data_IF_575736819998
#
_entry.id   IF_575736819998
#
_cell.length_a   1.000
_cell.length_b   1.000
_cell.length_c   1.000
_cell.angle_alpha   90.00
_cell.angle_beta   90.00
_cell.angle_gamma   90.00
#
_symmetry.space_group_name_H-M   'P 1'
#
loop_
_entity.id
_entity.type
_entity.pdbx_description
1 polymer ?
#
# COMPACT_ATOMS: atom_id res chain seq x y z
N UNK A 1 2.06 -19.94 -15.33
CA UNK A 1 1.35 -18.69 -15.28
C UNK A 1 1.96 -17.43 -14.19
N UNK A 2 2.47 -16.40 -13.81
CA UNK A 2 2.21 -15.43 -13.04
C UNK A 2 1.05 -14.84 -12.78
N UNK A 3 0.31 -14.45 -11.97
CA UNK A 3 -0.81 -13.65 -11.92
C UNK A 3 -0.51 -12.84 -10.84
N UNK A 4 -0.23 -11.20 -11.50
CA UNK A 4 0.19 -10.16 -11.05
C UNK A 4 -0.79 -9.28 -10.30
N UNK A 5 -0.52 -8.62 -9.16
CA UNK A 5 -1.24 -7.28 -8.56
C UNK A 5 -0.86 -6.48 -8.21
N UNK A 6 -1.01 -4.96 -8.79
CA UNK A 6 -0.65 -4.09 -8.27
C UNK A 6 -1.32 -3.23 -6.98
N UNK A 7 -0.67 -2.42 -6.13
CA UNK A 7 -1.51 -1.68 -5.54
C UNK A 7 -0.61 -0.86 -4.82
N UNK A 8 -1.41 0.55 -4.84
CA UNK A 8 -1.40 1.47 -4.27
C UNK A 8 -1.60 1.86 -2.72
N UNK A 9 -1.19 2.16 -1.50
CA UNK A 9 -1.92 2.36 -0.58
C UNK A 9 -1.80 4.01 -0.25
N UNK A 10 -2.94 4.40 0.31
CA UNK A 10 -2.37 5.92 0.84
C UNK A 10 -2.88 5.91 2.24
N UNK A 11 -2.42 6.77 2.86
CA UNK A 11 -3.18 6.97 4.43
C UNK A 11 -2.32 8.51 4.58
N UNK A 12 -2.70 9.18 5.36
CA UNK A 12 -2.63 10.32 6.16
C UNK A 12 -0.90 10.74 6.42
N UNK A 13 -0.60 11.79 6.70
CA UNK A 13 0.69 12.20 6.58
C UNK A 13 1.35 12.19 8.07
N UNK A 14 0.07 12.31 8.87
CA UNK A 14 0.14 12.21 10.53
C UNK A 14 0.45 10.11 11.16
N UNK A 15 0.14 9.71 10.06
CA UNK A 15 0.45 8.09 10.15
C UNK A 15 2.20 7.79 10.55
N UNK A 16 2.72 7.44 11.00
CA UNK A 16 4.03 6.76 11.51
C UNK A 16 4.26 5.71 10.24
N UNK A 17 5.29 6.39 9.06
CA UNK A 17 5.08 5.38 7.68
C UNK A 17 6.05 3.82 8.24
N UNK A 18 7.22 3.77 8.96
CA UNK A 18 7.79 2.92 9.72
C UNK A 18 6.84 1.83 10.69
N UNK A 19 6.09 2.52 11.63
CA UNK A 19 5.11 1.67 12.01
C UNK A 19 4.07 0.84 10.83
N UNK A 20 3.48 1.14 10.32
CA UNK A 20 2.62 1.35 9.26
C UNK A 20 3.73 -0.21 8.16
N UNK A 21 4.49 0.16 7.91
CA UNK A 21 5.31 -0.98 7.12
C UNK A 21 5.61 -2.07 7.80
N UNK A 22 5.55 -1.76 8.98
CA UNK A 22 5.84 -2.90 9.69
C UNK A 22 4.71 -3.92 9.94
N UNK A 23 3.59 -3.13 10.59
CA UNK A 23 2.39 -3.92 10.66
C UNK A 23 1.56 -4.36 8.54
N UNK A 24 2.00 -4.02 8.00
CA UNK A 24 1.91 -4.31 6.66
C UNK A 24 2.65 -5.74 5.92
N UNK A 25 4.14 -5.64 6.77
CA UNK A 25 5.06 -6.82 6.47
C UNK A 25 4.87 -8.42 7.65
N UNK A 26 3.35 -7.69 8.04
CA UNK A 26 3.22 -9.54 8.81
C UNK A 26 2.22 -9.58 7.94
N UNK A 27 1.57 -9.17 7.14
CA UNK A 27 0.95 -10.16 6.04
C UNK A 27 1.86 -11.45 5.55
N UNK A 28 1.24 -12.22 4.86
CA UNK A 28 2.10 -13.78 4.81
C UNK A 28 1.53 -14.18 3.37
N UNK A 29 2.52 -13.26 2.10
CA UNK A 29 2.36 -13.76 0.50
C UNK A 29 3.44 -14.65 0.67
N UNK A 30 2.55 -16.27 0.81
CA UNK A 30 3.39 -17.43 -0.13
C UNK A 30 4.74 -17.57 0.94
N UNK A 31 4.37 -17.77 2.10
CA UNK A 31 5.40 -18.52 3.51
C UNK A 31 6.18 -17.07 3.49
N UNK A 32 6.50 -15.91 2.58
CA UNK A 32 6.76 -14.76 3.20
C UNK A 32 6.46 -13.42 3.51
N UNK A 33 7.19 -12.64 4.64
CA UNK A 33 6.51 -11.06 4.84
C UNK A 33 6.66 -10.65 3.28
N UNK A 34 5.04 -10.05 3.42
CA UNK A 34 5.14 -8.67 2.22
C UNK A 34 5.74 -8.06 2.63
N UNK A 35 6.44 -7.71 1.51
CA UNK A 35 7.42 -6.00 1.50
C UNK A 35 6.77 -5.05 0.54
N UNK A 36 6.61 -3.87 1.22
CA UNK A 36 5.86 -3.01 0.96
C UNK A 36 6.84 -1.68 0.91
N UNK A 37 7.01 -0.57 -0.07
CA UNK A 37 7.87 0.71 0.23
C UNK A 37 7.23 1.96 0.07
N UNK A 38 7.51 2.58 0.69
CA UNK A 38 6.82 4.32 0.78
C UNK A 38 7.49 5.08 -0.43
N UNK A 39 7.29 5.93 -1.03
CA UNK A 39 7.61 6.88 -2.34
C UNK A 39 8.45 7.87 -1.27
N UNK A 40 8.64 7.87 -0.01
CA UNK A 40 9.64 8.38 0.62
C UNK A 40 10.54 7.40 1.17
N UNK A 41 10.83 6.36 0.91
CA UNK A 41 11.60 5.73 1.19
C UNK A 41 12.95 6.43 1.62
N UNK A 42 14.54 6.10 2.23
CA UNK A 42 15.42 6.94 2.13
C UNK A 42 16.43 6.47 1.15
N UNK A 43 16.57 4.73 0.51
CA UNK A 43 16.68 4.46 -0.64
C UNK A 43 16.40 4.86 -2.00
N UNK A 44 15.68 5.27 -1.90
CA UNK A 44 15.17 6.03 -3.50
C UNK A 44 15.76 7.97 -3.37
N UNK A 45 15.84 8.50 -4.70
CA UNK A 45 16.02 9.93 -4.79
C UNK A 45 15.10 10.32 -4.06
N UNK A 46 15.27 11.67 -3.23
CA UNK A 46 14.37 12.60 -2.85
C UNK A 46 13.60 13.52 -3.80
N UNK A 47 12.33 13.54 -3.76
CA UNK A 47 11.26 13.78 -4.60
C UNK A 47 11.60 13.29 -6.19
N UNK A 48 11.79 12.17 -6.43
CA UNK A 48 11.82 10.99 -7.60
C UNK A 48 10.26 11.42 -8.92
N UNK A 49 9.90 11.89 -7.77
CA UNK A 49 8.45 11.59 -8.26
C UNK A 49 8.13 13.15 -8.95
N UNK A 50 7.02 13.30 -9.93
CA UNK A 50 6.53 14.56 -10.92
C UNK A 50 6.10 15.71 -9.37
N UNK A 51 6.27 16.98 -9.83
CA UNK A 51 5.86 18.13 -9.20
C UNK A 51 6.64 19.27 -8.40
N UNK A 52 6.10 19.94 -7.85
CA UNK A 52 7.17 21.22 -7.17
C UNK A 52 6.93 20.84 -6.00
N UNK A 53 6.45 19.70 -5.43
CA UNK A 53 6.10 20.14 -4.10
C UNK A 53 6.56 18.58 -3.55
N UNK A 54 6.69 18.30 -1.94
CA UNK A 54 6.50 16.79 -1.34
C UNK A 54 4.85 16.18 -1.65
N UNK A 55 4.40 15.21 -1.25
CA UNK A 55 3.20 14.81 -1.46
C UNK A 55 2.67 14.72 -0.01
N UNK A 56 1.33 15.53 0.09
CA UNK A 56 0.98 15.56 1.46
C UNK A 56 0.15 14.55 1.74
N UNK A 57 0.59 13.07 1.42
CA UNK A 57 -0.05 11.66 1.67
C UNK A 57 1.54 11.11 2.42
N UNK A 58 0.86 9.82 2.62
CA UNK A 58 2.01 8.72 2.93
C UNK A 58 1.10 7.93 1.70
N UNK A 59 2.21 7.26 1.13
CA UNK A 59 2.09 6.67 -0.88
C UNK A 59 2.55 5.35 -0.31
N UNK A 60 2.19 4.62 -0.25
CA UNK A 60 3.14 3.26 -0.41
C UNK A 60 2.73 2.27 -1.67
N UNK A 61 3.88 1.34 -2.33
CA UNK A 61 3.90 0.86 -3.77
C UNK A 61 4.45 -0.45 -3.61
N UNK A 62 3.87 -1.57 -4.27
CA UNK A 62 3.82 -3.08 -4.89
C UNK A 62 3.50 -3.43 -5.39
N UNK A 63 3.92 -4.12 -6.21
CA UNK A 63 3.34 -5.33 -7.56
C UNK A 63 3.65 -6.76 -7.26
N UNK A 64 2.97 -7.57 -6.79
CA UNK A 64 3.10 -9.06 -6.35
C UNK A 64 2.29 -9.97 -7.23
N UNK A 65 3.31 -11.37 -6.95
CA UNK A 65 2.55 -12.33 -7.98
C UNK A 65 1.65 -13.08 -6.50
N UNK A 66 -0.09 -13.54 -6.88
CA UNK A 66 -0.88 -13.99 -6.55
C UNK A 66 -1.32 -13.30 -5.10
N UNK A 67 -1.54 -12.03 -5.06
CA UNK A 67 -1.88 -11.81 -4.28
C UNK A 67 -3.55 -11.49 -3.77
N UNK A 68 -3.87 -12.71 -2.23
CA UNK A 68 -5.49 -12.91 -2.21
C UNK A 68 -5.68 -10.96 -1.47
N UNK A 69 -6.10 -10.26 -2.64
CA UNK A 69 -6.48 -8.78 -2.33
C UNK A 69 -7.68 -8.89 -1.16
N UNK A 70 -8.31 -9.63 -1.05
CA UNK A 70 -9.79 -10.23 0.04
C UNK A 70 -9.20 -10.02 1.05
N UNK A 71 -7.93 -11.13 1.23
CA UNK A 71 -7.18 -11.29 2.59
C UNK A 71 -6.06 -10.35 2.97
N UNK A 72 -6.05 -9.61 2.24
CA UNK A 72 -4.76 -8.26 2.21
C UNK A 72 -5.68 -7.26 2.96
N UNK A 73 -7.08 -7.10 2.28
CA UNK A 73 -8.12 -5.76 2.89
C UNK A 73 -8.63 -6.43 4.12
N UNK A 74 -8.41 -7.32 4.84
CA UNK A 74 -8.58 -7.62 5.95
C UNK A 74 -8.06 -7.64 6.83
N UNK A 75 -6.49 -7.54 6.30
CA UNK A 75 -5.33 -7.28 7.25
C UNK A 75 -5.35 -6.03 7.69
N UNK A 76 -5.59 -4.89 6.24
CA UNK A 76 -5.25 -3.89 6.20
C UNK A 76 -6.20 -3.31 7.17
N UNK A 77 -7.20 -3.88 7.44
CA UNK A 77 -8.35 -2.86 8.38
C UNK A 77 -8.50 -3.40 10.00
N UNK A 78 -7.47 -4.45 10.14
CA UNK A 78 -6.71 -4.74 11.82
C UNK A 78 -5.66 -3.45 12.14
N UNK A 79 -5.08 -3.39 11.31
CA UNK A 79 -3.51 -2.21 11.84
C UNK A 79 -4.53 -0.98 11.72
N UNK A 80 -3.50 -0.38 13.40
CA UNK A 80 -4.17 0.54 14.14
C UNK A 80 -3.98 1.74 13.58
N UNK A 81 -4.50 2.07 12.68
CA UNK A 81 -4.65 3.52 11.96
C UNK A 81 -4.99 4.97 12.81
N UNK A 82 -4.21 5.80 13.08
CA UNK A 82 -4.27 7.03 13.75
C UNK A 82 -5.60 8.17 12.96
N UNK A 83 -5.89 7.85 11.78
CA UNK A 83 -6.69 8.44 10.62
C UNK A 83 -7.06 7.50 9.49
N UNK A 84 -7.96 6.74 10.14
CA UNK A 84 -8.83 5.51 9.68
C UNK A 84 -9.20 6.21 8.83
N UNK A 85 -10.10 6.92 8.54
CA UNK A 85 -10.99 7.41 6.65
C UNK A 85 -9.85 8.41 5.71
N UNK A 86 -8.86 8.21 6.06
CA UNK A 86 -7.37 8.48 5.00
C UNK A 86 -6.97 7.27 4.64
N UNK A 87 -7.35 6.19 4.27
CA UNK A 87 -6.54 4.83 4.37
C UNK A 87 -7.57 4.29 3.02
N UNK A 88 -6.92 4.17 1.68
CA UNK A 88 -6.99 4.25 0.84
C UNK A 88 -6.70 2.93 0.06
N UNK A 89 -6.95 1.68 -0.25
CA UNK A 89 -6.26 0.80 -1.06
C UNK A 89 -7.10 1.17 -2.59
N UNK A 90 -5.99 1.29 -4.00
CA UNK A 90 -6.29 1.08 -5.56
C UNK A 90 -5.34 -0.23 -5.32
N UNK A 91 -6.08 -0.86 -6.34
CA UNK A 91 -5.63 -1.91 -6.63
C UNK A 91 -6.17 -2.46 -7.83
N UNK A 92 -4.82 -3.30 -8.89
CA UNK A 92 -5.10 -3.46 -10.34
C UNK A 92 -4.84 -5.11 -10.49
N UNK A 93 -5.47 -6.06 -10.88
CA UNK A 93 -5.32 -7.45 -10.80
C UNK A 93 -4.92 -7.57 -12.63
N UNK A 94 -3.82 -8.82 -12.66
CA UNK A 94 -4.04 -8.35 -14.09
C UNK A 94 -4.33 -8.66 -15.37
N UNK A 95 -5.45 -8.97 -15.41
CA UNK A 95 -6.89 -9.12 -16.47
C UNK A 95 -7.79 -7.38 -15.87
N UNK A 96 -7.44 -7.23 -15.10
CA UNK A 96 -8.20 -5.62 -15.02
C UNK A 96 -7.79 -4.43 -16.02
N UNK A 97 -8.63 -3.62 -16.72
CA UNK A 97 -7.81 -2.65 -17.29
C UNK A 97 -7.99 -1.09 -16.70
N UNK A 98 -8.31 -1.18 -14.94
CA UNK A 98 -7.98 0.23 -14.35
C UNK A 98 -8.43 -0.20 -12.86
N UNK A 99 -7.13 0.15 -12.11
CA UNK A 99 -7.34 0.89 -10.96
C UNK A 99 -9.16 0.82 -10.06
N UNK A 100 -9.09 -0.22 -9.32
CA UNK A 100 -10.24 -0.51 -8.47
C UNK A 100 -9.67 0.08 -7.12
N UNK A 101 -10.25 1.15 -6.73
CA UNK A 101 -10.35 1.63 -5.21
C UNK A 101 -11.86 1.43 -4.03
N UNK A 102 -10.59 1.23 -2.63
CA UNK A 102 -11.38 1.01 -1.77
C UNK A 102 -10.99 2.01 -0.68
N UNK A 103 -11.54 2.48 -0.20
CA UNK A 103 -11.85 3.05 1.33
C UNK A 103 -11.88 2.03 2.23
N UNK A 104 -11.28 1.99 3.12
CA UNK A 104 -11.02 0.37 3.83
C UNK A 104 -12.08 0.60 4.96
N UNK A 105 -12.44 1.75 5.40
CA UNK A 105 -13.36 2.17 6.61
C UNK A 105 -14.55 3.02 6.16
N UNK A 106 -14.80 2.92 4.83
CA UNK A 106 -16.21 3.53 4.45
C UNK A 106 -17.41 2.58 4.39
#
# INVERSE_FOLDING_TARGET
MSKVTNIILTSSVIENEEFVIKEIEKFILRGNSLKIVSINNKTLPEGWYGGSKHFESNVFIGAYNYLDIKSFINHLKIIKWKDPECVQLFYLEEDDYRFKMISLFE
#
